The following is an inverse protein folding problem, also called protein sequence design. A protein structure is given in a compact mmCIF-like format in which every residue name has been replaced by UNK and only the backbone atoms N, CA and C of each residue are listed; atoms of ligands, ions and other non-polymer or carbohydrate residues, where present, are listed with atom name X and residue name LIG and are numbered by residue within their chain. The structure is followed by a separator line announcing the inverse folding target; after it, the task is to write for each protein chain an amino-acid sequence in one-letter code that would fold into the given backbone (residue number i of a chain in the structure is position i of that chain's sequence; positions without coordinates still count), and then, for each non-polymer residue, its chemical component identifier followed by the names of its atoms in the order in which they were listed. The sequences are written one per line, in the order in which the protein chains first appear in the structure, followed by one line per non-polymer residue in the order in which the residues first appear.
data_IF_894676905620
#
_entry.id   IF_894676905620
#
_cell.length_a   1.000
_cell.length_b   1.000
_cell.length_c   1.000
_cell.angle_alpha   90.00
_cell.angle_beta   90.00
_cell.angle_gamma   90.00
#
_symmetry.space_group_name_H-M   'P 1'
#
loop_
_entity.id
_entity.type
_entity.pdbx_description
1 polymer ?
#
# COMPACT_ATOMS: atom_id res chain seq x y z
N UNK A 1 -0.81 15.11 29.16
CA UNK A 1 -1.51 13.77 28.70
C UNK A 1 -0.85 13.51 27.08
N UNK A 2 -0.30 12.40 26.90
CA UNK A 2 -0.19 12.04 25.66
C UNK A 2 -0.97 11.47 24.86
N UNK A 3 -0.89 12.10 23.30
CA UNK A 3 -1.82 11.60 22.49
C UNK A 3 -0.98 10.59 21.37
N UNK A 4 -1.74 9.90 21.09
CA UNK A 4 -1.19 8.68 20.26
C UNK A 4 -2.02 9.03 18.71
N UNK A 5 -0.81 9.22 17.69
CA UNK A 5 -1.67 9.44 16.00
C UNK A 5 -0.20 8.56 15.32
N UNK A 6 -0.71 8.67 13.90
CA UNK A 6 -0.07 8.37 12.92
C UNK A 6 1.08 9.24 12.83
N UNK A 7 1.96 8.72 11.82
CA UNK A 7 3.14 9.81 11.74
C UNK A 7 2.82 10.38 10.84
N UNK A 8 1.91 9.87 9.36
CA UNK A 8 1.01 10.66 8.44
C UNK A 8 -0.30 10.25 8.43
N UNK A 9 -1.08 10.87 7.90
CA UNK A 9 -2.22 10.74 7.23
C UNK A 9 -3.00 11.25 6.14
N UNK A 10 -3.47 10.66 5.23
CA UNK A 10 -3.60 11.15 3.96
C UNK A 10 -5.11 10.54 3.12
N UNK A 11 -6.31 11.80 2.77
CA UNK A 11 -7.07 11.39 2.44
C UNK A 11 -7.80 12.24 1.65
N UNK A 12 -7.22 12.22 0.68
CA UNK A 12 -7.28 13.15 -0.44
C UNK A 12 -7.30 12.55 -2.32
N UNK A 13 -8.38 13.15 -3.23
CA UNK A 13 -7.31 12.27 -4.33
C UNK A 13 -5.79 12.70 -5.12
N UNK A 14 -5.35 11.57 -5.43
CA UNK A 14 -3.78 11.88 -5.49
C UNK A 14 -2.96 11.10 -4.19
N UNK A 15 -3.38 10.84 -3.25
CA UNK A 15 -2.54 10.30 -1.51
C UNK A 15 -1.27 9.69 -2.12
N UNK A 16 -1.38 8.63 -3.05
CA UNK A 16 -0.57 7.73 -3.48
C UNK A 16 0.99 8.03 -3.95
N UNK A 17 0.62 9.40 -4.41
CA UNK A 17 2.13 10.24 -4.75
C UNK A 17 2.92 10.76 -3.60
N UNK A 18 2.01 10.37 -2.11
CA UNK A 18 2.87 11.23 -0.88
C UNK A 18 3.99 9.61 -0.91
N UNK A 19 4.24 8.79 -1.35
CA UNK A 19 4.75 7.61 -0.86
C UNK A 19 6.00 8.07 -1.47
N UNK A 20 6.32 8.98 -2.39
CA UNK A 20 8.09 9.15 -2.82
C UNK A 20 8.42 10.24 -2.05
N UNK A 21 7.47 11.25 -1.40
CA UNK A 21 8.21 12.04 -0.24
C UNK A 21 9.02 11.21 1.15
N UNK A 22 8.31 10.04 1.13
CA UNK A 22 8.91 8.95 2.17
C UNK A 22 9.90 7.83 1.81
N UNK A 23 10.17 7.46 0.58
CA UNK A 23 10.44 6.22 -0.13
C UNK A 23 11.40 6.25 -1.15
N UNK A 24 12.48 5.90 -1.55
CA UNK A 24 13.06 5.75 -2.98
C UNK A 24 12.70 4.38 -3.93
N UNK A 25 12.68 4.65 -5.07
CA UNK A 25 12.30 3.90 -6.28
C UNK A 25 12.60 1.99 -5.41
N UNK A 26 13.95 2.23 -5.32
CA UNK A 26 14.67 1.38 -4.56
C UNK A 26 13.90 0.42 -3.27
N UNK A 27 13.58 1.36 -2.74
CA UNK A 27 12.79 0.52 -0.98
C UNK A 27 11.55 0.40 -1.72
N UNK A 28 10.44 0.84 -2.47
CA UNK A 28 9.43 0.91 -3.08
C UNK A 28 9.84 -1.07 -4.31
N UNK A 29 10.57 -1.02 -4.87
CA UNK A 29 10.53 -2.17 -5.28
C UNK A 29 10.70 -3.27 -4.45
N UNK A 30 10.91 -2.75 -3.48
CA UNK A 30 10.90 -4.12 -2.14
C UNK A 30 9.84 -4.08 -1.16
N UNK A 31 8.58 -3.59 -1.81
CA UNK A 31 7.31 -2.95 -1.24
C UNK A 31 6.66 -4.68 -1.07
N UNK A 32 5.47 -4.62 -0.23
CA UNK A 32 4.43 -6.07 -0.25
C UNK A 32 3.48 -5.05 -0.07
N UNK A 33 2.58 -5.33 -1.01
CA UNK A 33 1.37 -4.90 -2.09
C UNK A 33 0.41 -5.61 -1.79
N UNK A 34 -0.41 -6.02 -0.05
CA UNK A 34 -1.36 -6.88 0.22
C UNK A 34 -2.99 -6.31 -0.23
N UNK A 35 -3.80 -6.99 -0.61
CA UNK A 35 -5.03 -5.96 -0.66
C UNK A 35 -6.19 -7.08 -1.35
N UNK A 36 -7.24 -7.05 -1.39
CA UNK A 36 -8.66 -8.08 -1.43
C UNK A 36 -8.90 -7.89 -3.36
N UNK A 37 -10.01 -8.98 -3.69
CA UNK A 37 -10.27 -8.88 -4.82
C UNK A 37 -11.43 -7.92 -5.19
N UNK A 38 -11.70 -7.08 -4.12
CA UNK A 38 -12.73 -6.07 -4.96
C UNK A 38 -11.64 -4.72 -4.16
N UNK A 39 -10.66 -4.18 -3.60
CA UNK A 39 -9.86 -3.47 -3.28
C UNK A 39 -9.19 -3.25 -4.40
N UNK A 40 -8.43 -4.41 -5.03
CA UNK A 40 -7.47 -4.20 -6.57
C UNK A 40 -8.37 -3.62 -7.66
N UNK A 41 -9.46 -4.22 -8.14
CA UNK A 41 -10.42 -3.97 -8.95
C UNK A 41 -10.74 -2.64 -8.86
N UNK A 42 -11.42 -1.83 -7.76
CA UNK A 42 -11.91 -0.38 -7.51
C UNK A 42 -10.51 0.30 -8.01
N UNK A 43 -9.49 -0.01 -7.41
CA UNK A 43 -8.20 0.66 -7.43
C UNK A 43 -7.16 0.96 -8.34
N UNK A 44 -7.68 -0.32 -9.84
CA UNK A 44 -6.24 -0.62 -11.10
C UNK A 44 -6.17 0.77 -11.78
N UNK A 45 -6.66 1.61 -12.16
CA UNK A 45 -6.85 2.85 -12.43
C UNK A 45 -6.05 4.25 -11.74
N UNK A 46 -5.78 4.18 -10.75
CA UNK A 46 -5.20 4.77 -9.60
C UNK A 46 -4.01 4.36 -9.03
N UNK A 47 -3.26 3.64 -9.14
CA UNK A 47 -2.47 2.65 -8.85
C UNK A 47 -1.00 3.27 -8.89
N UNK A 48 -0.39 3.61 -8.05
CA UNK A 48 1.06 4.19 -8.60
C UNK A 48 1.82 3.26 -9.66
N UNK A 49 3.18 4.60 -9.90
CA UNK A 49 3.86 3.43 -10.83
C UNK A 49 4.82 2.33 -9.85
N UNK A 50 5.01 2.66 -8.64
CA UNK A 50 5.31 1.83 -7.68
C UNK A 50 4.78 0.38 -7.50
N UNK A 51 3.69 0.46 -7.76
CA UNK A 51 2.99 -0.55 -7.95
C UNK A 51 3.35 -2.05 -9.07
N UNK A 52 4.37 -1.04 -9.88
CA UNK A 52 4.32 -2.03 -10.91
C UNK A 52 6.12 -2.34 -11.01
N UNK A 53 6.97 -1.79 -10.40
CA UNK A 53 8.50 -1.99 -9.76
C UNK A 53 8.85 -3.22 -10.16
N UNK A 54 9.58 -3.49 -10.99
CA UNK A 54 10.65 -4.71 -10.67
C UNK A 54 10.61 -5.30 -9.15
N UNK A 55 10.44 -6.06 -8.68
CA UNK A 55 11.20 -6.78 -7.30
C UNK A 55 9.47 -6.28 -6.35
N UNK A 56 8.74 -5.59 -6.77
CA UNK A 56 7.39 -5.46 -5.55
C UNK A 56 6.71 -6.98 -5.60
N UNK A 57 6.08 -7.32 -4.30
CA UNK A 57 5.64 -8.11 -4.61
C UNK A 57 3.98 -7.81 -4.60
N UNK A 58 3.07 -8.87 -4.58
CA UNK A 58 1.65 -9.13 -4.82
C UNK A 58 1.11 -9.91 -4.16
N UNK A 59 0.29 -9.60 -3.33
CA UNK A 59 -0.44 -10.75 -2.65
C UNK A 59 -2.25 -10.65 -2.25
N UNK A 60 -2.93 -11.39 -3.43
CA UNK A 60 -4.18 -11.07 -3.10
C UNK A 60 -4.50 -12.10 -2.08
N UNK A 61 -5.03 -11.25 -1.00
CA UNK A 61 -5.13 -11.71 0.22
C UNK A 61 -6.86 -12.17 0.09
N UNK A 62 -7.20 -13.65 0.36
CA UNK A 62 -8.06 -14.16 0.41
C UNK A 62 -9.23 -14.76 1.63
N UNK A 63 -8.11 -14.92 2.49
CA UNK A 63 -8.39 -14.82 4.21
C UNK A 63 -9.40 -14.22 5.31
N UNK A 64 -9.16 -14.08 6.51
CA UNK A 64 -10.01 -12.93 7.88
C UNK A 64 -8.24 -12.14 7.87
N UNK A 65 -8.11 -10.97 8.74
CA UNK A 65 -7.04 -10.89 9.62
C UNK A 65 -7.24 -11.76 10.72
N UNK A 66 -6.41 -13.05 10.66
CA UNK A 66 -6.09 -13.77 11.84
C UNK A 66 -4.66 -13.90 11.99
N UNK A 67 -4.29 -14.36 13.07
CA UNK A 67 -2.87 -15.40 13.09
C UNK A 67 -2.46 -16.04 12.48
N UNK A 68 -3.58 -16.84 11.96
CA UNK A 68 -3.22 -17.93 11.01
C UNK A 68 -3.06 -17.57 9.37
N UNK A 69 -3.59 -16.77 9.15
CA UNK A 69 -3.51 -15.83 7.94
C UNK A 69 -2.75 -15.26 7.37
N UNK A 70 -2.59 -14.22 8.26
CA UNK A 70 -1.81 -13.18 8.11
C UNK A 70 -0.65 -13.69 8.43
#
# INVERSE_FOLDING_TARGET
RVVVGPANYFSHPGSFNHLHDFFTDEQLSRAVWIYGKRAIAAAQTKLPPAFGLPGAKHILFRGHCSESDV
#
